data_IF_824145274898
#
_entry.id   IF_824145274898
#
_cell.length_a   1.000
_cell.length_b   1.000
_cell.length_c   1.000
_cell.angle_alpha   90.00
_cell.angle_beta   90.00
_cell.angle_gamma   90.00
#
_symmetry.space_group_name_H-M   'P 1'
#
loop_
_entity.id
_entity.type
_entity.pdbx_description
1 polymer ?
#
# COMPACT_ATOMS: atom_id res chain seq x y z
N UNK A 1 1.16 5.23 17.15
CA UNK A 1 1.64 6.49 16.09
C UNK A 1 0.49 6.31 15.45
N UNK A 2 0.47 5.66 14.42
CA UNK A 2 -0.92 5.41 13.69
C UNK A 2 -1.93 6.38 13.50
N UNK A 3 -2.69 5.59 14.99
CA UNK A 3 -3.90 6.25 15.41
C UNK A 3 -3.89 7.95 15.55
N UNK A 4 -2.86 8.57 16.26
CA UNK A 4 -2.56 9.95 16.54
C UNK A 4 -2.80 10.80 15.37
N UNK A 5 -2.07 10.27 14.41
CA UNK A 5 -1.80 10.73 12.40
C UNK A 5 -3.06 11.03 12.14
N UNK A 6 -3.50 9.83 12.24
CA UNK A 6 -5.21 9.45 11.86
C UNK A 6 -6.07 10.51 12.00
N UNK A 7 -6.13 10.42 13.66
CA UNK A 7 -7.15 12.07 14.05
C UNK A 7 -6.60 12.95 13.82
N UNK A 8 -5.78 13.26 13.68
CA UNK A 8 -5.21 14.66 13.18
C UNK A 8 -5.74 14.70 11.78
N UNK A 9 -5.64 14.15 10.94
CA UNK A 9 -5.83 14.25 9.71
C UNK A 9 -6.93 14.19 9.54
N UNK A 10 -7.83 13.42 10.29
CA UNK A 10 -9.50 13.17 10.11
C UNK A 10 -9.95 14.78 10.64
N UNK A 11 -9.38 15.60 11.57
CA UNK A 11 -9.82 17.34 12.11
C UNK A 11 -9.22 18.20 11.01
N UNK A 12 -7.93 17.66 10.43
CA UNK A 12 -7.68 18.54 9.47
C UNK A 12 -8.70 18.83 8.38
N UNK A 13 -9.02 17.56 7.80
CA UNK A 13 -9.81 17.08 6.83
C UNK A 13 -11.49 17.76 6.76
N UNK A 14 -11.99 18.35 8.15
CA UNK A 14 -13.23 18.48 8.29
C UNK A 14 -12.61 20.19 8.00
N UNK A 15 -11.88 20.94 8.17
CA UNK A 15 -11.70 22.25 7.88
C UNK A 15 -11.26 22.50 6.37
N UNK A 16 -10.48 21.51 5.54
CA UNK A 16 -10.20 21.37 4.54
C UNK A 16 -11.31 21.06 3.35
N UNK A 17 -12.21 20.13 3.44
CA UNK A 17 -13.38 20.18 2.90
C UNK A 17 -14.59 21.28 2.65
N UNK A 18 -14.33 22.25 3.91
CA UNK A 18 -15.41 23.03 3.97
C UNK A 18 -14.50 25.00 3.71
N UNK A 19 -13.27 24.59 3.26
CA UNK A 19 -12.38 25.61 2.98
C UNK A 19 -12.37 26.30 2.10
N UNK A 20 -12.56 27.98 1.78
CA UNK A 20 -13.17 28.62 0.50
C UNK A 20 -13.88 28.31 -0.15
N UNK A 21 -15.05 27.74 0.44
CA UNK A 21 -16.39 27.39 -0.64
C UNK A 21 -17.68 27.82 0.19
N UNK A 22 -18.70 28.60 -0.11
CA UNK A 22 -19.95 28.95 1.13
C UNK A 22 -20.58 27.41 0.85
N UNK A 23 -20.42 26.61 0.56
CA UNK A 23 -20.89 24.99 0.29
C UNK A 23 -20.25 23.99 0.63
N UNK A 24 -20.38 23.08 1.14
CA UNK A 24 -19.19 21.77 1.70
C UNK A 24 -19.14 20.99 0.11
N UNK A 25 -18.17 20.76 -0.17
CA UNK A 25 -18.19 19.96 -1.32
C UNK A 25 -19.11 18.50 -1.51
N UNK A 26 -19.57 18.42 -2.83
CA UNK A 26 -21.15 17.71 -2.44
C UNK A 26 -20.29 15.85 -2.38
N UNK A 27 -18.67 15.86 -2.45
CA UNK A 27 -18.47 14.70 -1.90
C UNK A 27 -17.77 14.13 -0.77
N UNK A 28 -18.03 15.14 0.13
CA UNK A 28 -18.04 15.19 1.59
C UNK A 28 -18.13 13.77 1.98
N UNK A 29 -19.02 13.69 2.03
CA UNK A 29 -19.30 12.06 3.00
C UNK A 29 -18.57 10.99 2.14
N UNK A 30 -18.38 10.68 1.19
CA UNK A 30 -17.60 10.18 0.19
C UNK A 30 -16.34 10.18 0.61
N UNK A 31 -15.54 11.22 0.86
CA UNK A 31 -14.27 11.75 1.14
C UNK A 31 -13.78 11.18 2.30
N UNK A 32 -14.63 11.33 3.42
CA UNK A 32 -14.98 10.80 4.77
C UNK A 32 -14.83 9.01 4.89
N UNK A 33 -16.17 8.79 4.09
CA UNK A 33 -15.50 6.86 3.97
C UNK A 33 -14.89 6.76 3.78
N UNK A 34 -14.54 6.82 2.70
CA UNK A 34 -12.69 6.01 2.14
C UNK A 34 -11.63 6.61 2.62
N UNK A 35 -11.28 8.05 3.76
CA UNK A 35 -10.31 7.86 4.37
C UNK A 35 -10.12 6.81 5.88
N UNK A 36 -11.78 6.45 6.38
CA UNK A 36 -12.06 5.91 7.14
C UNK A 36 -11.77 4.18 7.17
N UNK A 37 -12.13 4.00 5.59
CA UNK A 37 -12.30 3.00 4.84
C UNK A 37 -10.26 2.37 4.63
N UNK A 38 -9.15 3.57 4.76
CA UNK A 38 -7.90 3.63 4.46
C UNK A 38 -7.37 3.19 6.36
N UNK A 39 -7.90 4.18 6.91
CA UNK A 39 -7.79 3.93 8.39
C UNK A 39 -8.04 2.79 9.13
N UNK A 40 -9.25 1.59 8.43
CA UNK A 40 -9.08 0.52 8.93
C UNK A 40 -8.28 -0.43 8.49
N UNK A 41 -7.86 -0.01 6.75
CA UNK A 41 -7.12 -0.86 6.47
C UNK A 41 -5.78 -1.00 7.54
N UNK A 42 -5.35 0.32 7.41
CA UNK A 42 -3.84 0.65 8.34
C UNK A 42 -3.77 -0.04 9.54
N UNK A 43 -4.96 0.26 10.29
CA UNK A 43 -5.23 -0.91 11.78
C UNK A 43 -5.11 -1.96 11.57
N UNK A 44 -5.87 -2.35 10.79
CA UNK A 44 -6.17 -3.97 10.69
C UNK A 44 -4.83 -4.34 10.08
N UNK A 45 -3.73 -3.65 9.21
CA UNK A 45 -2.10 -3.83 8.64
C UNK A 45 -1.31 -3.97 10.47
N UNK A 46 -1.68 -3.31 11.03
CA UNK A 46 -0.41 -3.34 12.13
C UNK A 46 -0.97 -4.38 13.28
N UNK A 47 -2.69 -5.09 12.96
CA UNK A 47 -2.67 -5.58 14.33
C UNK A 47 -2.83 -7.04 13.21
N UNK A 48 -2.10 -7.71 12.07
CA UNK A 48 -2.22 -8.36 11.33
C UNK A 48 -1.39 -9.54 12.29
N UNK A 49 -1.83 -10.74 12.31
CA UNK A 49 -0.73 -11.80 12.89
C UNK A 49 -0.95 -13.31 11.58
N UNK A 50 -0.86 -12.82 10.81
CA UNK A 50 -0.69 -13.32 10.03
C UNK A 50 -0.55 -13.13 8.16
N UNK A 51 0.33 -13.44 7.16
CA UNK A 51 0.70 -12.52 6.27
C UNK A 51 -0.49 -12.36 5.05
N UNK A 52 -1.82 -13.54 5.14
CA UNK A 52 -2.68 -13.23 4.47
C UNK A 52 -3.65 -11.79 5.07
N UNK A 53 -3.84 -11.59 6.40
CA UNK A 53 -4.72 -10.93 6.83
C UNK A 53 -3.49 -9.81 6.57
N UNK A 54 -2.37 -9.28 6.40
CA UNK A 54 -1.59 -8.37 5.93
C UNK A 54 -1.84 -7.97 4.74
N UNK A 55 -1.85 -8.89 3.80
CA UNK A 55 -1.78 -8.87 2.07
C UNK A 55 -3.34 -8.02 2.05
N UNK A 56 -4.54 -8.84 3.10
CA UNK A 56 -5.76 -8.02 2.59
C UNK A 56 -5.86 -6.44 2.72
N UNK A 57 -5.68 -6.47 3.96
CA UNK A 57 -5.48 -4.59 4.94
C UNK A 57 -4.51 -4.19 3.54
N UNK A 58 -3.12 -4.57 2.70
CA UNK A 58 -2.28 -4.01 2.31
C UNK A 58 -3.48 -3.57 0.70
N UNK A 59 -4.05 -4.84 0.59
CA UNK A 59 -4.82 -4.28 -1.15
C UNK A 59 -5.54 -3.26 -0.53
N UNK A 60 -6.64 -3.24 0.49
CA UNK A 60 -7.42 -2.32 0.71
C UNK A 60 -7.36 -1.05 1.05
N UNK A 61 -5.72 -0.71 1.49
CA UNK A 61 -4.61 0.61 1.60
C UNK A 61 -5.05 1.02 0.54
N UNK A 62 -4.22 -0.01 -0.44
CA UNK A 62 -4.28 0.29 -2.23
C UNK A 62 -5.17 0.67 -3.08
N UNK A 63 -6.61 0.36 -2.75
CA UNK A 63 -7.48 0.61 -3.22
C UNK A 63 -8.40 2.19 -2.84
N UNK A 64 -8.26 2.66 -1.63
CA UNK A 64 -8.17 3.22 -1.08
C UNK A 64 -7.57 4.46 -1.53
N UNK A 65 -6.10 4.37 -2.07
CA UNK A 65 -5.14 5.11 -2.52
C UNK A 65 -6.08 5.60 -3.67
N UNK A 66 -6.00 4.67 -4.41
CA UNK A 66 -6.75 5.12 -6.11
C UNK A 66 -7.92 5.52 -5.86
N UNK A 67 -8.82 5.54 -5.25
CA UNK A 67 -9.97 6.21 -4.98
C UNK A 67 -9.73 7.61 -4.44
N UNK A 68 -8.55 7.63 -3.29
CA UNK A 68 -8.45 9.17 -2.56
C UNK A 68 -8.09 10.08 -3.67
N UNK A 69 -6.34 9.69 -4.69
CA UNK A 69 -5.29 10.36 -5.31
C UNK A 69 -6.45 10.90 -6.92
N UNK A 70 -7.56 9.88 -6.84
CA UNK A 70 -8.63 9.87 -7.81
C UNK A 70 -9.86 10.97 -7.44
N UNK A 71 -9.93 11.51 -6.46
CA UNK A 71 -11.28 11.80 -5.54
C UNK A 71 -12.01 13.14 -6.76
N UNK A 72 -11.36 13.81 -7.17
CA UNK A 72 -11.60 15.06 -7.98
C UNK A 72 -11.85 14.47 -10.22
N UNK A 73 -11.97 12.90 -9.45
CA UNK A 73 -12.05 12.78 -11.59
C UNK A 73 -12.68 13.38 -12.41
N UNK A 74 -13.25 14.68 -11.96
CA UNK A 74 -13.89 15.18 -12.96
C UNK A 74 -12.96 16.65 -13.40
N UNK A 75 -12.05 17.11 -12.56
CA UNK A 75 -11.06 17.62 -12.94
C UNK A 75 -9.86 17.72 -14.20
N UNK A 76 -10.36 18.39 -15.37
CA UNK A 76 -9.45 18.48 -16.51
C UNK A 76 -8.55 19.55 -16.64
N UNK A 77 -7.54 19.80 -17.64
CA UNK A 77 -6.74 20.66 -17.56
C UNK A 77 -6.60 21.20 -19.15
N UNK A 78 -6.52 22.20 -19.10
CA UNK A 78 -6.24 22.68 -20.85
C UNK A 78 -5.18 22.26 -21.68
N UNK A 79 -3.80 22.16 -20.54
CA UNK A 79 -2.40 21.28 -20.58
C UNK A 79 -2.41 20.04 -21.01
N UNK A 80 -2.63 19.58 -22.01
CA UNK A 80 -2.40 17.73 -22.22
C UNK A 80 -1.13 17.58 -21.83
N UNK A 81 -0.06 18.15 -21.22
CA UNK A 81 1.04 17.59 -20.64
C UNK A 81 0.65 17.33 -19.27
N UNK A 82 -0.34 17.97 -18.73
CA UNK A 82 -0.60 17.57 -17.34
C UNK A 82 -1.61 16.36 -16.58
N UNK A 83 -0.84 15.75 -15.97
CA UNK A 83 -1.73 14.42 -15.51
C UNK A 83 -2.83 14.92 -14.87
N UNK A 84 -4.30 14.40 -15.13
CA UNK A 84 -5.83 14.10 -14.61
C UNK A 84 -5.42 13.47 -13.15
N UNK A 85 -6.21 14.25 -12.02
CA UNK A 85 -6.40 12.95 -10.80
C UNK A 85 -7.08 11.50 -11.10
N UNK A 86 -7.45 11.61 -11.92
CA UNK A 86 -8.16 10.22 -13.07
C UNK A 86 -6.80 9.65 -13.46
N UNK A 87 -6.14 9.82 -13.93
CA UNK A 87 -4.80 9.10 -14.92
C UNK A 87 -3.64 9.05 -13.80
N UNK A 88 -3.40 10.35 -12.65
CA UNK A 88 -2.93 9.80 -11.54
C UNK A 88 -3.29 8.91 -10.27
N UNK A 89 -4.57 8.48 -10.02
CA UNK A 89 -4.43 7.46 -9.12
C UNK A 89 -4.50 6.07 -10.00
N UNK A 90 -5.10 5.79 -11.32
CA UNK A 90 -5.07 4.84 -12.10
C UNK A 90 -3.24 4.31 -12.39
N UNK A 91 -2.51 5.56 -12.44
CA UNK A 91 -0.90 5.08 -12.51
C UNK A 91 -0.41 4.61 -11.13
N UNK A 92 -0.79 5.45 -9.81
CA UNK A 92 -0.62 4.98 -8.15
C UNK A 92 -1.32 3.68 -8.44
N UNK A 93 -2.20 3.08 -8.80
CA UNK A 93 -2.65 2.00 -8.68
C UNK A 93 -1.97 1.12 -9.72
N UNK A 94 -1.63 0.95 -10.55
CA UNK A 94 -0.88 -0.09 -11.23
C UNK A 94 0.68 -0.23 -11.01
N UNK A 95 1.13 0.93 -10.77
CA UNK A 95 2.80 1.07 -10.19
C UNK A 95 2.75 0.49 -8.82
N UNK A 96 1.60 0.06 -7.84
CA UNK A 96 1.97 -0.48 -6.16
C UNK A 96 1.49 -1.32 -6.73
N UNK A 97 0.64 -2.18 -7.57
CA UNK A 97 0.32 -3.71 -7.75
C UNK A 97 1.49 -4.19 -8.63
N UNK A 98 2.18 -3.43 -9.19
CA UNK A 98 3.29 -4.29 -9.78
C UNK A 98 4.02 -4.84 -8.51
N UNK A 99 4.47 -4.21 -7.43
CA UNK A 99 4.57 -4.18 -5.90
C UNK A 99 4.05 -5.36 -5.32
N UNK A 100 2.89 -4.97 -5.50
CA UNK A 100 2.07 -6.31 -5.24
C UNK A 100 2.00 -7.30 -5.04
N UNK A 101 2.13 -8.13 -6.34
CA UNK A 101 2.32 -8.99 -7.64
C UNK A 101 3.54 -9.72 -6.57
N UNK A 102 4.45 -9.18 -6.51
CA UNK A 102 5.62 -9.87 -6.38
C UNK A 102 5.78 -10.10 -4.38
N UNK A 103 5.09 -9.10 -3.76
CA UNK A 103 4.47 -9.96 -2.10
C UNK A 103 3.77 -10.85 -2.52
N UNK A 104 2.72 -11.27 -3.34
CA UNK A 104 1.84 -12.02 -3.82
C UNK A 104 2.78 -13.52 -3.67
N UNK A 105 3.48 -13.39 -4.34
CA UNK A 105 4.74 -14.33 -5.19
C UNK A 105 5.53 -15.02 -3.61
N UNK A 106 5.91 -14.20 -2.48
CA UNK A 106 6.58 -14.41 -2.00
C UNK A 106 5.56 -14.96 -0.91
N UNK A 107 4.95 -14.21 -0.64
CA UNK A 107 3.66 -15.39 0.55
C UNK A 107 3.12 -16.52 -0.10
N UNK A 108 2.85 -16.69 -1.30
CA UNK A 108 2.42 -17.88 -2.10
C UNK A 108 3.58 -18.96 -2.11
N UNK A 109 4.77 -18.55 -2.20
CA UNK A 109 6.03 -19.18 -2.30
C UNK A 109 6.62 -19.64 -0.79
N UNK A 110 6.32 -18.58 0.49
CA UNK A 110 6.36 -19.19 1.62
C UNK A 110 5.44 -20.45 2.28
N UNK A 111 3.93 -19.78 1.65
CA UNK A 111 3.07 -20.78 2.02
C UNK A 111 3.20 -22.41 1.32
N UNK A 112 3.96 -22.18 0.02
CA UNK A 112 3.80 -23.71 -0.26
C UNK A 112 5.16 -24.31 0.35
N UNK A 113 6.11 -23.81 1.06
CA UNK A 113 6.76 -24.22 2.24
C UNK A 113 6.50 -25.11 3.23
N UNK A 114 5.60 -23.60 4.06
CA UNK A 114 5.24 -23.66 5.63
C UNK A 114 4.18 -24.82 5.49
N UNK A 115 3.09 -24.28 4.65
CA UNK A 115 1.61 -24.80 4.72
C UNK A 115 0.62 -23.96 6.04
N UNK A 116 1.67 -23.10 6.54
CA UNK A 116 0.82 -21.85 6.72
C UNK A 116 1.41 -20.47 6.83
N UNK A 117 0.29 -19.60 7.24
CA UNK A 117 0.78 -17.93 6.99
C UNK A 117 0.62 -17.34 8.53
N UNK A 118 0.61 -17.43 9.23
CA UNK A 118 0.66 -17.36 10.85
C UNK A 118 2.57 -17.07 11.07
N UNK A 119 2.53 -15.88 11.70
CA UNK A 119 3.89 -15.66 11.62
C UNK A 119 4.56 -16.25 12.25
N UNK A 120 3.75 -16.74 13.77
CA UNK A 120 4.57 -17.44 14.65
C UNK A 120 5.06 -18.50 14.71
N UNK A 121 4.73 -19.10 13.33
CA UNK A 121 4.98 -20.50 12.75
C UNK A 121 5.65 -20.54 11.69
N UNK A 122 6.17 -19.34 10.82
CA UNK A 122 6.88 -19.09 9.59
C UNK A 122 8.29 -18.02 10.16
N UNK A 123 7.57 -16.81 10.61
CA UNK A 123 8.90 -15.85 10.25
C UNK A 123 9.24 -15.74 12.00
N UNK A 124 8.78 -16.07 12.84
CA UNK A 124 9.13 -16.29 14.33
C UNK A 124 10.09 -17.64 14.41
N UNK A 125 9.77 -18.75 13.54
CA UNK A 125 10.06 -20.24 14.22
C UNK A 125 11.89 -20.04 14.13
N UNK A 126 12.88 -20.21 14.27
CA UNK A 126 14.21 -20.37 14.11
C UNK A 126 14.60 -21.58 13.05
N UNK A 127 13.84 -22.66 13.79
CA UNK A 127 14.38 -23.74 12.69
C UNK A 127 13.69 -23.61 11.52
N UNK A 128 12.46 -23.59 11.33
CA UNK A 128 12.15 -23.27 9.78
C UNK A 128 12.25 -21.73 8.75
N UNK A 129 13.33 -21.12 9.41
CA UNK A 129 13.68 -20.15 9.04
C UNK A 129 15.38 -20.71 8.82
N UNK A 130 15.86 -21.39 9.26
CA UNK A 130 17.24 -22.31 9.17
C UNK A 130 16.88 -22.93 7.99
N UNK A 131 16.31 -23.67 7.78
CA UNK A 131 15.67 -24.76 6.94
C UNK A 131 15.43 -24.14 5.72
N UNK A 132 14.54 -23.22 5.30
CA UNK A 132 14.76 -22.19 4.28
C UNK A 132 16.11 -21.75 3.46
N UNK A 133 16.85 -21.28 4.67
CA UNK A 133 18.18 -20.92 4.29
C UNK A 133 19.35 -22.11 3.77
N UNK A 134 18.91 -23.16 4.04
CA UNK A 134 20.37 -24.19 3.59
C UNK A 134 19.33 -24.66 2.44
N UNK A 135 18.29 -25.09 2.14
CA UNK A 135 17.05 -25.42 0.97
C UNK A 135 17.07 -24.49 -0.67
N UNK A 136 18.14 -25.11 -1.23
CA UNK A 136 18.44 -24.59 -2.49
C UNK A 136 16.97 -24.25 -3.47
N UNK A 137 16.39 -23.29 -3.78
CA UNK A 137 15.71 -22.48 -4.87
C UNK A 137 14.98 -23.32 -6.12
N UNK A 138 14.20 -24.06 -6.40
CA UNK A 138 14.12 -25.05 -7.61
C UNK A 138 13.90 -24.15 -8.86
N UNK A 139 13.42 -22.85 -8.37
CA UNK A 139 12.64 -21.91 -9.27
C UNK A 139 13.94 -21.87 -10.58
N UNK A 140 13.70 -22.23 -12.09
CA UNK A 140 14.89 -21.92 -13.07
C UNK A 140 15.42 -20.56 -12.69
N UNK A 141 14.69 -19.36 -12.07
CA UNK A 141 15.27 -18.04 -12.70
C UNK A 141 16.08 -17.78 -11.38
N UNK A 142 15.82 -18.58 -10.63
CA UNK A 142 17.32 -18.36 -8.98
C UNK A 142 17.87 -19.32 -8.66
N UNK A 143 18.03 -20.14 -9.91
CA UNK A 143 18.95 -21.81 -9.64
C UNK A 143 20.02 -21.65 -8.80
N UNK A 144 20.09 -21.67 -7.75
CA UNK A 144 21.43 -21.65 -6.91
C UNK A 144 21.33 -20.77 -5.55
N UNK A 145 19.94 -20.00 -5.57
CA UNK A 145 20.02 -19.29 -4.40
C UNK A 145 18.97 -20.02 -3.48
N UNK A 146 19.34 -19.79 -1.81
CA UNK A 146 18.56 -19.95 -0.57
C UNK A 146 16.52 -19.56 -1.19
N UNK A 147 15.91 -20.71 -0.70
CA UNK A 147 14.31 -20.83 -1.15
C UNK A 147 14.03 -19.03 0.25
N UNK A 148 14.91 -18.76 1.25
CA UNK A 148 14.73 -17.77 1.91
C UNK A 148 15.06 -16.35 1.43
N UNK A 149 16.41 -16.45 0.61
CA UNK A 149 17.05 -15.57 -0.16
C UNK A 149 15.13 -15.17 -1.31
N UNK A 150 14.74 -16.14 -1.93
CA UNK A 150 14.01 -15.59 -2.67
C UNK A 150 12.65 -15.11 -2.52
N UNK A 151 12.02 -15.94 -1.25
CA UNK A 151 11.00 -14.85 -0.67
C UNK A 151 11.11 -14.07 -0.15
N UNK A 152 12.05 -13.45 0.31
CA UNK A 152 12.66 -12.16 0.79
C UNK A 152 12.32 -11.17 -0.16
N UNK A 153 13.52 -11.47 -1.46
CA UNK A 153 13.29 -10.58 -2.48
C UNK A 153 12.00 -10.09 -3.16
N UNK A 154 11.39 -11.28 -2.96
CA UNK A 154 9.52 -11.36 -3.44
C UNK A 154 9.25 -9.85 -2.61
N UNK A 155 8.62 -10.32 -1.34
CA UNK A 155 8.45 -9.36 -0.45
C UNK A 155 8.75 -8.30 -0.35
N UNK A 156 10.48 -8.28 -0.46
CA UNK A 156 10.56 -7.32 -0.25
C UNK A 156 10.18 -5.84 -1.97
N UNK A 157 10.01 -6.60 -2.76
CA UNK A 157 9.25 -5.95 -4.23
C UNK A 157 8.10 -5.39 -3.63
N UNK A 158 7.39 -6.03 -2.81
CA UNK A 158 6.26 -5.36 -2.35
C UNK A 158 6.31 -4.10 -1.76
N UNK A 159 7.29 -3.92 -0.55
CA UNK A 159 7.59 -2.99 0.14
C UNK A 159 8.21 -1.78 -0.76
N UNK A 160 9.07 -2.22 -1.64
CA UNK A 160 9.53 -1.14 -2.50
C UNK A 160 8.62 -0.31 -3.71
N UNK A 161 7.40 -1.07 -3.97
CA UNK A 161 6.00 -0.48 -4.61
C UNK A 161 5.64 0.41 -3.76
N UNK A 162 4.91 -0.08 -2.13
CA UNK A 162 4.23 0.95 -1.82
C UNK A 162 5.01 2.17 -0.85
N UNK A 163 6.56 2.11 -0.86
CA UNK A 163 7.07 2.75 -0.39
C UNK A 163 7.84 3.86 -1.32
N UNK A 164 7.17 3.63 -2.68
CA UNK A 164 8.00 4.16 -3.82
C UNK A 164 9.41 4.55 -3.82
N UNK A 165 9.98 3.25 -3.71
CA UNK A 165 11.55 3.40 -3.93
C UNK A 165 11.50 2.78 -5.35
N UNK A 166 12.92 3.02 -5.36
CA UNK A 166 13.82 2.87 -6.56
C UNK A 166 13.31 1.57 -7.45
N UNK A 167 12.27 0.81 -8.36
CA UNK A 167 12.38 1.93 -9.24
C UNK A 167 10.72 2.07 -9.71
N UNK A 168 10.25 1.63 -8.61
CA UNK A 168 8.63 2.10 -8.61
C UNK A 168 8.23 3.30 -7.79
N UNK A 169 9.16 4.17 -7.95
CA UNK A 169 9.06 5.55 -7.37
C UNK A 169 7.78 6.81 -8.17
N UNK A 170 7.91 6.17 -9.54
CA UNK A 170 6.93 7.22 -10.27
C UNK A 170 5.38 7.42 -10.33
N UNK A 171 5.19 7.14 -9.44
CA UNK A 171 3.76 7.36 -9.09
C UNK A 171 3.53 8.35 -7.89
N UNK A 172 4.59 8.66 -7.11
CA UNK A 172 4.05 9.19 -5.85
C UNK A 172 4.31 10.96 -6.46
N UNK A 173 4.92 11.43 -7.09
CA UNK A 173 4.77 12.87 -7.49
C UNK A 173 3.96 13.45 -8.50
N UNK A 174 2.88 12.30 -8.89
CA UNK A 174 1.44 12.57 -9.63
C UNK A 174 0.41 12.68 -8.42
N UNK A 175 0.81 11.93 -7.37
CA UNK A 175 -0.29 11.16 -6.46
C UNK A 175 -0.66 12.84 -5.34
N UNK A 176 0.06 13.78 -5.73
CA UNK A 176 -0.37 15.45 -5.34
C UNK A 176 -1.28 16.06 -6.12
N UNK A 177 -2.15 15.28 -7.03
CA UNK A 177 -3.28 15.80 -7.66
C UNK A 177 -4.33 15.38 -6.74
N UNK A 178 -4.27 14.26 -5.75
CA UNK A 178 -5.24 14.34 -4.51
C UNK A 178 -5.30 15.46 -3.53
N UNK A 179 -6.63 15.44 -3.03
CA UNK A 179 -6.49 16.55 -1.76
C UNK A 179 -5.12 16.36 -1.19
N UNK A 180 -5.04 17.41 -0.31
CA UNK A 180 -4.06 17.59 0.43
C UNK A 180 -3.87 16.92 2.14
N UNK A 181 -4.99 16.87 2.80
CA UNK A 181 -5.38 15.67 3.88
C UNK A 181 -4.92 14.29 3.42
N UNK A 182 -4.87 13.41 2.01
CA UNK A 182 -4.74 12.38 1.03
C UNK A 182 -3.28 12.27 1.10
N UNK A 183 -2.62 13.11 0.62
CA UNK A 183 -1.14 13.55 0.69
C UNK A 183 -0.67 13.17 2.18
N UNK A 184 -0.60 13.84 3.04
CA UNK A 184 -0.85 13.77 4.68
C UNK A 184 -1.18 12.11 5.52
N UNK A 185 -1.57 11.64 4.91
CA UNK A 185 -2.44 10.36 4.78
C UNK A 185 -1.59 9.04 4.40
N UNK A 186 -1.55 9.35 3.03
CA UNK A 186 -0.36 8.00 2.70
C UNK A 186 1.26 8.33 2.50
N UNK A 187 1.59 9.31 2.89
CA UNK A 187 2.96 10.08 3.35
C UNK A 187 3.27 9.44 4.77
N UNK A 188 2.84 10.13 5.91
CA UNK A 188 2.92 10.31 7.19
C UNK A 188 2.14 8.73 7.98
N UNK A 189 1.29 8.60 7.29
CA UNK A 189 0.40 7.11 8.38
C UNK A 189 0.53 6.23 7.82
N UNK A 190 0.73 5.71 6.19
CA UNK A 190 0.14 4.78 5.84
C UNK A 190 1.06 3.95 4.86
N UNK A 191 1.21 4.52 3.48
CA UNK A 191 1.45 3.53 2.13
C UNK A 191 3.26 3.85 2.20
N UNK A 192 3.87 4.36 2.98
CA UNK A 192 5.17 4.67 2.63
C UNK A 192 5.73 4.03 4.26
N UNK A 193 4.74 4.08 5.33
CA UNK A 193 5.29 3.48 6.42
C UNK A 193 5.05 2.00 7.12
N UNK A 194 4.17 1.80 5.59
CA UNK A 194 3.70 -0.02 5.68
C UNK A 194 4.46 -0.87 4.66
N UNK A 195 5.65 -0.07 3.81
CA UNK A 195 6.55 -0.61 3.06
C UNK A 195 8.21 -0.24 3.31
#
# INVERSE_FOLDING_TARGET
>A
MVTIVVLMIFIYSIGYMGYGTDHVDPNYSRFFAYISLFAAGMLGLVISENLLTLFISWEIMGLCSYLLIGFWFEKNYPDPNKITPRQAGLKAFLVTKIGDLFLLLGILYLYNQAGTLSYADTLFNHEFLHHLATTSSALPLFGGWSVASVIGLLMFGGAVGKSAQFPLHVWLPDAMEGPTPVSALIHAATMVSAG
#
